data_IF_542863089408
#
_entry.id   IF_542863089408
#
_cell.length_a   1.000
_cell.length_b   1.000
_cell.length_c   1.000
_cell.angle_alpha   90.00
_cell.angle_beta   90.00
_cell.angle_gamma   90.00
#
_symmetry.space_group_name_H-M   'P 1'
#
loop_
_entity.id
_entity.type
_entity.pdbx_description
1 polymer ?
#
# COMPACT_ATOMS: atom_id res chain seq x y z
N UNK A 1 -18.03 1.91 -64.92
CA UNK A 1 -16.83 1.28 -65.88
C UNK A 1 -16.24 2.77 -65.34
N UNK A 2 -15.63 3.11 -64.46
CA UNK A 2 -14.02 3.73 -64.06
C UNK A 2 -14.85 5.47 -63.99
N UNK A 3 -14.33 6.60 -63.39
CA UNK A 3 -13.09 6.48 -62.89
C UNK A 3 -13.25 7.38 -61.53
N UNK A 4 -12.69 7.56 -60.30
CA UNK A 4 -12.52 8.23 -59.36
C UNK A 4 -11.66 9.45 -59.67
N UNK A 5 -11.68 10.31 -58.58
CA UNK A 5 -10.37 10.78 -58.06
C UNK A 5 -11.21 12.45 -56.56
N UNK A 6 -10.59 12.31 -55.55
CA UNK A 6 -10.21 12.95 -54.19
C UNK A 6 -10.98 13.81 -54.29
N UNK A 7 -11.58 14.02 -52.69
CA UNK A 7 -11.03 13.84 -51.31
C UNK A 7 -10.34 15.38 -51.03
N UNK A 8 -10.81 15.76 -49.81
CA UNK A 8 -10.02 17.02 -48.92
C UNK A 8 -10.97 17.41 -48.39
N UNK A 9 -11.88 17.57 -46.73
CA UNK A 9 -11.45 17.92 -45.45
C UNK A 9 -11.55 19.29 -45.28
N UNK A 10 -12.43 18.96 -44.42
CA UNK A 10 -12.26 20.12 -43.07
C UNK A 10 -13.43 19.66 -41.66
N UNK A 11 -12.96 18.55 -40.72
CA UNK A 11 -13.78 18.73 -39.81
C UNK A 11 -12.38 19.45 -38.62
N UNK A 12 -13.20 20.70 -37.91
CA UNK A 12 -12.57 21.44 -36.95
C UNK A 12 -13.45 21.18 -35.83
N UNK A 13 -12.20 21.75 -34.50
CA UNK A 13 -13.11 21.64 -33.07
C UNK A 13 -14.39 21.23 -32.58
N UNK A 14 -13.86 19.86 -31.89
CA UNK A 14 -14.24 20.16 -30.57
C UNK A 14 -13.33 19.05 -29.83
N UNK A 15 -12.75 20.03 -29.35
CA UNK A 15 -11.15 19.78 -27.83
C UNK A 15 -11.69 20.71 -26.94
N UNK A 16 -12.87 20.83 -26.41
CA UNK A 16 -12.72 21.24 -24.74
C UNK A 16 -11.99 20.47 -24.15
N UNK A 17 -10.95 20.61 -23.41
CA UNK A 17 -10.31 19.87 -22.79
C UNK A 17 -11.19 19.90 -21.27
N UNK A 18 -11.21 18.88 -20.67
CA UNK A 18 -11.73 18.79 -19.43
C UNK A 18 -10.28 17.93 -18.88
N UNK A 19 -9.68 18.41 -17.89
CA UNK A 19 -8.57 18.02 -17.06
C UNK A 19 -9.72 16.78 -16.03
N UNK A 20 -9.99 15.63 -16.77
CA UNK A 20 -10.38 14.54 -15.41
C UNK A 20 -9.35 14.62 -14.49
N UNK A 21 -9.96 15.30 -12.91
CA UNK A 21 -9.09 14.94 -11.85
C UNK A 21 -9.75 13.73 -11.72
N UNK A 22 -8.86 12.55 -11.89
CA UNK A 22 -9.55 11.08 -11.19
C UNK A 22 -9.24 10.83 -10.00
N UNK A 23 -10.48 11.61 -9.44
CA UNK A 23 -10.69 11.20 -7.97
C UNK A 23 -10.71 9.84 -7.89
N UNK A 24 -10.40 8.95 -6.60
CA UNK A 24 -10.16 7.57 -6.54
C UNK A 24 -11.69 7.59 -6.07
N UNK A 25 -12.24 6.19 -6.91
CA UNK A 25 -13.73 6.31 -6.93
C UNK A 25 -13.73 5.42 -5.22
N UNK A 26 -14.54 5.84 -4.59
CA UNK A 26 -13.96 5.12 -3.06
C UNK A 26 -15.81 3.95 -3.11
N UNK A 27 -15.34 2.59 -2.58
CA UNK A 27 -16.18 1.51 -2.30
C UNK A 27 -16.54 1.70 -1.12
N UNK A 28 -16.17 2.11 -0.24
CA UNK A 28 -16.94 2.12 1.04
C UNK A 28 -16.23 2.97 2.12
N UNK A 29 -16.51 2.90 3.43
CA UNK A 29 -15.58 4.17 4.33
C UNK A 29 -15.44 3.17 5.68
N UNK A 30 -14.24 3.84 6.10
CA UNK A 30 -13.95 3.14 7.28
C UNK A 30 -14.14 4.47 8.75
N UNK A 31 -14.45 4.09 9.52
CA UNK A 31 -14.11 5.54 10.87
C UNK A 31 -13.09 4.48 11.63
N UNK A 32 -11.99 5.44 11.74
CA UNK A 32 -10.67 4.75 12.20
C UNK A 32 -9.79 5.53 13.17
N UNK A 33 -9.21 5.60 14.35
CA UNK A 33 -8.58 6.47 15.23
C UNK A 33 -7.09 5.78 15.14
N UNK A 34 -5.62 6.69 15.42
CA UNK A 34 -4.45 5.40 15.59
C UNK A 34 -4.26 5.73 17.12
N UNK A 35 -3.73 3.83 17.16
CA UNK A 35 -3.80 3.46 18.71
C UNK A 35 -2.52 3.23 18.81
N UNK A 36 -1.72 3.68 18.52
CA UNK A 36 -0.27 3.27 18.68
C UNK A 36 0.59 2.65 17.96
N UNK A 37 1.51 1.75 18.03
CA UNK A 37 2.22 1.30 17.03
C UNK A 37 2.05 -0.60 16.98
N UNK A 38 2.41 -1.54 16.21
CA UNK A 38 2.92 -2.78 16.67
C UNK A 38 4.45 -2.49 16.37
N UNK A 39 4.68 -3.57 15.93
CA UNK A 39 6.29 -3.53 15.66
C UNK A 39 6.70 -2.34 14.70
N UNK A 40 7.85 -1.66 14.95
CA UNK A 40 8.10 -0.41 14.82
C UNK A 40 9.44 -0.06 15.43
N UNK A 41 10.20 0.43 14.57
CA UNK A 41 11.66 1.56 14.74
C UNK A 41 11.82 2.96 14.37
N UNK A 42 12.54 3.50 14.88
CA UNK A 42 12.69 5.41 14.82
C UNK A 42 13.78 5.32 13.06
N UNK A 43 13.52 5.72 12.26
CA UNK A 43 14.38 5.76 10.96
C UNK A 43 14.67 7.23 10.99
N UNK A 44 15.26 7.67 10.19
CA UNK A 44 15.66 9.00 9.91
C UNK A 44 14.76 9.20 8.22
N UNK A 45 13.70 10.07 7.95
CA UNK A 45 13.29 9.86 6.33
C UNK A 45 13.67 11.36 6.00
N UNK A 46 13.95 11.09 4.32
CA UNK A 46 14.14 11.97 3.34
C UNK A 46 13.58 11.68 2.22
N UNK A 47 12.21 12.41 2.07
CA UNK A 47 10.78 11.67 0.99
C UNK A 47 9.67 12.12 1.87
N UNK A 48 8.76 12.54 0.51
CA UNK A 48 7.54 13.40 1.04
C UNK A 48 7.59 14.68 1.39
N UNK A 49 8.53 15.19 1.50
CA UNK A 49 9.19 16.68 1.47
C UNK A 49 9.98 17.13 2.60
N UNK A 50 10.34 16.02 3.14
CA UNK A 50 10.98 15.64 4.58
C UNK A 50 12.31 15.67 4.19
N UNK A 51 13.40 16.31 4.96
CA UNK A 51 14.93 16.25 4.65
C UNK A 51 15.61 15.59 6.06
N UNK A 52 15.50 14.82 6.89
CA UNK A 52 16.09 14.58 7.71
C UNK A 52 14.89 14.10 9.01
N UNK A 53 13.52 13.85 8.63
CA UNK A 53 12.68 13.57 9.94
C UNK A 53 12.55 12.17 10.69
N UNK A 54 13.21 12.52 11.76
CA UNK A 54 13.31 11.26 12.69
C UNK A 54 11.64 10.90 12.76
N UNK A 55 11.36 9.73 12.37
CA UNK A 55 9.89 8.96 12.79
C UNK A 55 9.66 7.69 12.83
N UNK A 56 8.56 7.28 13.10
CA UNK A 56 8.31 5.90 13.19
C UNK A 56 8.14 5.04 11.92
N UNK A 57 9.11 3.49 11.17
CA UNK A 57 8.46 3.43 10.19
C UNK A 57 8.13 2.12 10.89
N UNK A 58 7.28 1.17 10.29
CA UNK A 58 6.66 -0.06 11.08
C UNK A 58 5.29 0.09 11.05
N UNK A 59 4.26 -0.75 11.83
CA UNK A 59 2.94 -0.88 12.02
C UNK A 59 2.36 -0.56 12.47
N UNK A 60 1.29 0.48 11.83
CA UNK A 60 0.26 1.76 12.28
C UNK A 60 -1.05 0.84 12.82
N UNK A 61 -1.18 0.85 14.26
CA UNK A 61 -2.29 0.44 14.82
C UNK A 61 -3.44 1.37 14.75
N UNK A 62 -4.75 1.01 14.10
CA UNK A 62 -5.82 1.44 13.63
C UNK A 62 -7.04 0.92 14.28
N UNK A 63 -7.73 1.13 15.35
CA UNK A 63 -8.82 0.89 16.04
C UNK A 63 -10.37 1.74 14.87
N UNK A 64 -10.44 0.49 13.91
CA UNK A 64 -12.14 0.46 13.45
C UNK A 64 -12.97 0.33 14.45
N UNK A 65 -14.12 1.49 14.13
CA UNK A 65 -14.93 1.40 14.97
C UNK A 65 -16.30 1.62 14.45
N UNK A 66 -16.60 1.86 12.97
CA UNK A 66 -17.50 1.75 11.90
C UNK A 66 -16.98 1.63 10.56
N UNK A 67 -17.68 1.33 9.73
CA UNK A 67 -17.82 0.68 8.29
C UNK A 67 -18.60 1.41 7.20
N UNK A 68 -18.80 1.42 6.16
CA UNK A 68 -19.66 1.43 5.19
C UNK A 68 -19.10 0.42 3.99
N UNK A 69 -20.02 0.02 3.30
CA UNK A 69 -20.06 -0.76 1.55
C UNK A 69 -18.84 -1.84 1.89
N UNK A 70 -17.82 -1.42 1.36
CA UNK A 70 -16.06 -2.15 1.66
C UNK A 70 -15.63 -2.01 2.70
N UNK A 71 -15.95 -0.88 3.18
CA UNK A 71 -15.31 -1.16 4.65
C UNK A 71 -16.03 -1.96 6.10
N UNK A 72 -17.04 -2.43 5.65
CA UNK A 72 -17.02 -3.54 6.84
C UNK A 72 -16.22 -4.80 5.99
N UNK A 73 -15.44 -5.13 5.20
CA UNK A 73 -14.57 -6.41 5.28
C UNK A 73 -13.49 -6.32 6.08
N UNK A 74 -13.30 -5.13 6.97
CA UNK A 74 -12.53 -5.19 8.06
C UNK A 74 -13.64 -5.01 9.38
N UNK A 75 -13.46 -6.74 10.37
CA UNK A 75 -14.15 -6.06 11.84
C UNK A 75 -13.84 -4.91 12.68
N UNK A 76 -14.78 -4.43 13.47
CA UNK A 76 -14.66 -3.60 14.49
C UNK A 76 -13.09 -4.22 15.30
N UNK A 77 -12.56 -2.69 15.74
CA UNK A 77 -11.40 -3.28 16.82
C UNK A 77 -9.55 -3.16 15.80
N UNK A 78 -8.87 -3.20 16.37
CA UNK A 78 -7.52 -3.13 16.00
C UNK A 78 -7.15 -3.64 14.51
N UNK A 79 -6.46 -3.40 13.77
CA UNK A 79 -6.13 -2.93 11.79
C UNK A 79 -4.69 -2.72 12.36
N UNK A 80 -3.59 -3.48 11.92
CA UNK A 80 -2.66 -3.06 11.65
C UNK A 80 -2.33 -2.85 9.87
N UNK A 81 -1.83 -1.45 9.93
CA UNK A 81 -1.52 -0.89 8.51
C UNK A 81 -0.29 -0.26 8.24
N UNK A 82 0.37 0.05 7.08
CA UNK A 82 1.35 0.69 6.69
C UNK A 82 1.05 2.39 6.46
N UNK A 83 2.02 3.28 7.28
CA UNK A 83 1.56 4.46 6.22
C UNK A 83 2.29 4.85 5.12
N UNK A 84 1.80 5.26 4.11
CA UNK A 84 1.74 5.30 2.70
C UNK A 84 1.46 6.87 2.21
N UNK A 85 1.65 7.71 3.31
CA UNK A 85 1.53 8.89 3.18
C UNK A 85 2.74 9.86 4.17
N UNK A 86 4.10 10.15 4.13
CA UNK A 86 5.02 10.90 4.76
C UNK A 86 4.20 12.16 5.43
N UNK A 87 3.85 13.33 4.57
CA UNK A 87 3.83 14.52 4.79
C UNK A 87 2.65 14.84 5.09
N UNK A 88 1.69 13.95 5.67
CA UNK A 88 0.85 13.85 6.74
C UNK A 88 0.51 13.28 8.18
N UNK A 89 0.11 13.45 9.19
CA UNK A 89 -0.10 13.34 10.47
C UNK A 89 -0.92 12.06 10.52
N UNK A 90 -1.11 10.96 11.33
CA UNK A 90 -1.93 9.98 12.09
C UNK A 90 -3.25 10.25 12.81
N UNK A 91 -4.31 10.18 12.40
CA UNK A 91 -5.54 10.34 13.02
C UNK A 91 -5.00 10.35 14.99
N UNK A 92 -5.70 11.71 15.77
CA UNK A 92 -5.75 11.50 16.87
C UNK A 92 -7.03 11.41 17.66
N UNK A 93 -8.15 11.06 16.53
CA UNK A 93 -9.35 10.92 16.97
C UNK A 93 -10.61 10.26 15.78
N UNK A 94 -11.27 9.48 16.32
CA UNK A 94 -12.22 9.08 14.95
C UNK A 94 -11.99 9.91 14.03
N UNK A 95 -11.78 9.57 12.91
CA UNK A 95 -11.90 10.28 11.57
C UNK A 95 -12.51 9.11 10.52
N UNK A 96 -13.29 9.90 9.78
CA UNK A 96 -13.71 8.85 8.23
C UNK A 96 -12.61 8.80 7.30
N UNK A 97 -12.66 7.77 6.79
CA UNK A 97 -11.72 7.49 5.84
C UNK A 97 -12.17 6.77 4.64
N UNK A 98 -11.94 7.07 3.37
CA UNK A 98 -12.53 6.59 2.39
C UNK A 98 -11.83 5.26 2.10
N UNK A 99 -12.51 4.08 1.83
CA UNK A 99 -11.55 2.77 1.56
C UNK A 99 -11.61 3.23 0.10
N UNK A 100 -10.60 2.61 -0.64
CA UNK A 100 -9.78 2.62 -2.10
C UNK A 100 -9.27 1.75 -2.85
N UNK A 101 -8.97 1.34 -4.17
CA UNK A 101 -8.42 0.54 -4.30
C UNK A 101 -6.88 1.31 -4.66
N UNK A 102 -6.28 0.29 -4.61
CA UNK A 102 -4.30 0.78 -4.11
C UNK A 102 -4.08 1.33 -5.14
N UNK A 103 -4.03 1.05 -6.18
CA UNK A 103 -3.66 1.69 -7.88
C UNK A 103 -4.84 3.20 -8.04
N UNK A 104 -5.94 3.32 -7.12
CA UNK A 104 -6.70 4.86 -7.67
C UNK A 104 -6.54 5.49 -6.28
N UNK A 105 -4.89 5.02 -5.23
CA UNK A 105 -4.80 6.31 -4.30
C UNK A 105 -4.14 6.99 -5.03
N UNK A 106 -4.86 8.49 -4.77
CA UNK A 106 -4.37 9.99 -5.31
C UNK A 106 -3.25 10.46 -4.22
N UNK A 107 -1.97 10.39 -4.26
CA UNK A 107 -0.75 11.10 -3.89
C UNK A 107 -0.29 12.31 -4.07
N UNK A 108 -1.05 13.61 -3.12
CA UNK A 108 -0.92 14.91 -3.61
C UNK A 108 0.66 15.55 -3.51
N UNK A 109 1.65 14.89 -3.35
CA UNK A 109 3.27 14.91 -3.61
C UNK A 109 3.43 14.42 -4.26
N UNK A 110 3.31 12.92 -5.21
CA UNK A 110 3.58 12.70 -6.25
C UNK A 110 3.05 12.94 -7.91
N UNK A 111 1.80 13.93 -7.14
CA UNK A 111 1.32 14.87 -8.38
C UNK A 111 0.54 13.82 -8.91
N UNK A 112 0.13 12.47 -8.92
CA UNK A 112 -0.96 11.31 -9.23
C UNK A 112 -1.57 10.22 -8.71
N UNK A 113 -2.05 9.52 -9.36
CA UNK A 113 -2.97 8.51 -8.88
C UNK A 113 -1.30 7.27 -8.44
N UNK A 114 -1.22 6.57 -7.52
CA UNK A 114 -0.20 5.34 -7.39
C UNK A 114 -0.08 4.31 -8.84
N UNK A 115 -1.29 3.69 -9.52
CA UNK A 115 -0.72 3.44 -10.80
C UNK A 115 -0.77 1.60 -10.41
N UNK A 116 -1.26 1.08 -11.35
CA UNK A 116 -0.91 -0.24 -11.25
C UNK A 116 0.20 -1.35 -11.04
N UNK A 117 1.07 -0.97 -11.54
CA UNK A 117 2.34 -1.58 -11.30
C UNK A 117 3.09 -1.13 -9.59
N UNK A 118 3.29 0.14 -9.32
CA UNK A 118 3.39 0.36 -8.01
C UNK A 118 2.48 -0.54 -7.12
N UNK A 119 1.13 -0.32 -7.38
CA UNK A 119 0.13 -1.20 -6.49
C UNK A 119 0.36 -2.78 -6.20
N UNK A 120 1.25 -3.18 -7.62
CA UNK A 120 1.29 -4.73 -7.66
C UNK A 120 2.20 -4.81 -7.00
N UNK A 121 3.23 -4.23 -6.65
CA UNK A 121 4.72 -4.64 -6.60
C UNK A 121 4.88 -4.35 -5.08
N UNK A 122 3.90 -3.67 -4.15
CA UNK A 122 3.25 -3.73 -2.86
C UNK A 122 2.23 -4.75 -2.21
N UNK A 123 1.68 -5.14 -3.53
CA UNK A 123 0.92 -6.59 -2.87
C UNK A 123 1.81 -7.77 -3.27
N UNK A 124 2.99 -7.93 -4.38
CA UNK A 124 4.29 -8.54 -4.12
C UNK A 124 4.80 -8.59 -2.83
N UNK A 125 5.48 -7.19 -2.30
CA UNK A 125 6.40 -7.14 -1.25
C UNK A 125 5.52 -7.41 -0.23
N UNK A 126 3.96 -7.29 0.31
CA UNK A 126 3.40 -7.85 1.27
C UNK A 126 3.18 -8.93 1.41
N UNK A 127 2.69 -10.08 0.23
CA UNK A 127 2.21 -11.54 -0.22
C UNK A 127 3.82 -11.70 0.41
N UNK A 128 4.68 -11.55 0.45
CA UNK A 128 6.05 -12.24 0.25
C UNK A 128 6.57 -11.93 1.80
N UNK A 129 6.71 -10.98 2.31
CA UNK A 129 7.47 -10.60 3.24
C UNK A 129 6.61 -9.83 4.72
N UNK A 130 5.21 -9.93 4.29
CA UNK A 130 4.33 -9.40 5.74
C UNK A 130 4.29 -10.02 6.87
N UNK A 131 4.27 -9.90 8.03
CA UNK A 131 3.91 -11.12 9.10
C UNK A 131 3.20 -10.60 10.05
N UNK A 132 2.32 -11.33 10.24
CA UNK A 132 1.03 -10.51 10.89
C UNK A 132 1.59 -10.58 12.53
N UNK A 133 2.63 -11.19 12.96
CA UNK A 133 2.64 -10.93 14.16
C UNK A 133 3.58 -9.73 14.23
N UNK A 134 3.53 -9.11 13.69
CA UNK A 134 3.86 -7.20 14.19
C UNK A 134 2.72 -6.36 14.23
N UNK A 135 1.83 -6.70 14.42
CA UNK A 135 0.33 -6.37 14.28
C UNK A 135 -0.36 -7.19 15.76
N UNK A 136 0.34 -8.17 16.49
CA UNK A 136 -0.59 -9.01 17.47
C UNK A 136 -0.53 -8.36 19.17
N UNK A 137 -0.26 -6.97 19.16
CA UNK A 137 -0.51 -6.64 20.29
C UNK A 137 1.05 -6.98 21.05
N UNK A 138 2.20 -7.58 20.86
CA UNK A 138 3.26 -7.25 21.24
C UNK A 138 3.22 -7.98 23.04
N UNK A 139 4.82 -8.05 23.66
CA UNK A 139 5.95 -7.10 22.98
C UNK A 139 6.49 -7.53 21.80
N UNK A 140 7.52 -6.50 21.40
CA UNK A 140 7.92 -7.11 19.88
C UNK A 140 9.45 -6.75 20.40
N UNK A 141 9.97 -7.91 19.74
CA UNK A 141 12.05 -7.85 19.83
C UNK A 141 12.60 -6.94 19.12
N UNK A 142 13.55 -6.72 19.05
CA UNK A 142 14.33 -5.52 18.32
C UNK A 142 14.53 -6.18 16.91
N UNK A 143 14.51 -7.12 16.80
CA UNK A 143 14.53 -8.04 15.37
C UNK A 143 12.80 -7.59 14.31
N UNK A 144 11.95 -8.03 15.32
CA UNK A 144 10.56 -7.28 14.47
C UNK A 144 10.35 -6.09 14.17
N UNK A 145 10.43 -5.34 15.30
CA UNK A 145 11.01 -3.91 15.21
C UNK A 145 11.50 -3.59 13.64
N UNK A 146 12.75 -4.05 13.96
CA UNK A 146 13.91 -3.50 12.75
C UNK A 146 13.25 -3.99 11.56
N UNK A 147 12.55 -5.78 11.47
CA UNK A 147 12.19 -6.12 10.40
C UNK A 147 10.98 -5.34 9.93
N UNK A 148 10.18 -4.80 10.43
CA UNK A 148 8.69 -4.04 10.51
C UNK A 148 9.25 -2.36 9.88
N UNK A 149 9.85 -1.92 10.27
CA UNK A 149 10.76 -0.74 9.70
C UNK A 149 11.55 -0.87 8.68
N UNK A 150 11.99 -1.85 8.24
CA UNK A 150 12.91 -2.01 6.86
C UNK A 150 11.92 -2.19 5.28
N UNK A 151 10.18 -2.95 5.95
CA UNK A 151 9.19 -3.26 5.42
C UNK A 151 8.77 -1.99 4.91
N UNK A 152 8.42 -0.98 6.22
CA UNK A 152 7.70 0.48 5.90
C UNK A 152 8.63 1.26 4.83
N UNK A 153 9.88 1.11 4.85
CA UNK A 153 11.19 1.68 4.06
C UNK A 153 10.94 1.26 2.72
N UNK A 154 10.59 -0.08 2.48
CA UNK A 154 10.21 -0.57 1.07
C UNK A 154 9.05 -0.35 0.30
N UNK A 155 8.19 -0.22 1.50
CA UNK A 155 6.88 0.74 1.01
C UNK A 155 7.13 1.82 0.79
N UNK A 156 6.98 2.89 1.17
CA UNK A 156 7.85 4.47 0.67
C UNK A 156 8.87 4.52 -0.41
N UNK A 157 9.81 3.31 -0.60
CA UNK A 157 10.47 3.35 -1.46
C UNK A 157 9.93 3.22 -2.84
N UNK A 158 8.28 2.37 -3.04
CA UNK A 158 7.79 2.13 -4.35
C UNK A 158 7.17 3.02 -4.76
N UNK A 159 6.37 3.61 -3.44
CA UNK A 159 5.59 4.85 -3.74
C UNK A 159 5.99 6.29 -3.74
N UNK A 160 6.94 6.62 -3.61
CA UNK A 160 8.17 7.96 -3.80
C UNK A 160 8.90 8.04 -4.69
N UNK A 161 9.32 6.91 -4.75
CA UNK A 161 10.38 6.61 -6.05
C UNK A 161 9.73 6.46 -7.51
N UNK A 162 10.58 7.06 -8.52
CA UNK A 162 9.87 6.56 -10.01
C UNK A 162 10.38 5.48 -10.16
N UNK A 163 9.07 4.96 -11.05
CA UNK A 163 8.97 3.56 -11.49
C UNK A 163 10.98 2.98 -12.36
N UNK A 164 11.67 1.99 -11.65
CA UNK A 164 13.08 1.86 -12.42
C UNK A 164 12.62 0.70 -13.19
N UNK A 165 13.54 1.18 -14.12
CA UNK A 165 13.72 0.05 -15.28
C UNK A 165 13.96 -1.45 -14.77
N UNK A 166 14.26 -2.06 -13.40
CA UNK A 166 14.32 -2.84 -12.62
C UNK A 166 14.65 -2.62 -11.55
N UNK A 167 13.84 -3.83 -10.66
CA UNK A 167 13.57 -3.57 -9.11
C UNK A 167 14.98 -4.09 -8.40
N UNK A 168 16.49 -4.20 -9.46
CA UNK A 168 17.54 -3.84 -9.06
C UNK A 168 18.19 -2.52 -8.58
N UNK A 169 17.41 -1.23 -9.56
CA UNK A 169 17.41 -0.35 -8.80
C UNK A 169 16.76 0.88 -8.03
N UNK A 170 16.15 0.05 -7.04
CA UNK A 170 15.50 0.27 -5.76
C UNK A 170 16.65 0.42 -5.08
N UNK A 171 16.77 1.40 -3.94
CA UNK A 171 17.64 1.35 -3.09
C UNK A 171 17.20 2.74 -2.20
N UNK A 172 17.11 2.11 -0.61
CA UNK A 172 16.30 2.90 0.32
C UNK A 172 17.76 3.77 0.82
N UNK A 173 18.98 3.61 0.41
CA UNK A 173 20.01 4.36 0.67
C UNK A 173 20.71 5.42 -0.27
N UNK A 174 20.01 5.32 -1.23
CA UNK A 174 20.45 6.68 -2.64
C UNK A 174 18.63 7.01 -3.08
N UNK A 175 18.85 8.22 -3.45
CA UNK A 175 17.84 8.80 -4.04
C UNK A 175 17.38 8.46 -5.20
N UNK A 176 16.55 7.80 -5.65
CA UNK A 176 16.50 7.53 -7.50
C UNK A 176 16.22 8.17 -7.84
N UNK A 177 15.70 9.41 -7.49
CA UNK A 177 15.06 10.43 -7.90
C UNK A 177 15.91 11.72 -8.58
N UNK A 178 16.42 11.92 -9.30
CA UNK A 178 17.26 13.66 -9.63
C UNK A 178 15.73 14.53 -9.62
N UNK A 179 15.27 14.37 -8.57
CA UNK A 179 14.29 15.55 -8.18
C UNK A 179 13.64 15.73 -6.83
N UNK A 180 12.40 16.35 -6.74
CA UNK A 180 11.21 16.71 -5.69
C UNK A 180 10.57 14.83 -5.25
N UNK A 181 10.98 14.13 -6.22
CA UNK A 181 9.76 12.82 -5.83
C UNK A 181 10.99 11.63 -5.61
N UNK A 182 11.21 11.22 -4.76
CA UNK A 182 12.17 10.64 -4.02
C UNK A 182 12.40 10.13 -2.51
N UNK A 183 12.99 8.84 -2.39
CA UNK A 183 13.09 8.27 -1.12
C UNK A 183 14.52 7.92 -0.49
N UNK A 184 14.65 8.17 0.68
CA UNK A 184 16.08 8.01 0.93
C UNK A 184 15.87 8.06 2.57
N UNK A 185 16.52 6.91 3.09
CA UNK A 185 16.45 6.03 4.60
C UNK A 185 17.67 6.28 5.67
N UNK A 186 17.91 7.18 6.77
CA UNK A 186 19.06 6.43 7.24
C UNK A 186 18.28 5.80 8.79
N UNK A 187 19.31 5.28 9.71
CA UNK A 187 19.08 4.65 10.76
C UNK A 187 17.77 3.36 10.31
N UNK A 188 17.78 2.65 9.08
CA UNK A 188 16.76 1.56 8.82
C UNK A 188 17.68 0.40 8.32
N UNK A 189 17.26 -1.03 8.48
CA UNK A 189 17.69 -1.96 7.93
C UNK A 189 17.88 -2.00 6.69
N UNK A 190 18.69 -1.05 5.97
CA UNK A 190 18.34 -1.11 4.52
C UNK A 190 18.95 -2.20 3.91
N UNK A 191 19.93 -2.61 4.19
CA UNK A 191 19.94 -4.29 3.82
C UNK A 191 19.10 -5.08 3.39
N UNK A 192 18.28 -5.29 4.51
CA UNK A 192 16.75 -5.50 4.28
C UNK A 192 16.16 -5.62 3.13
N UNK A 193 15.58 -3.98 3.55
CA UNK A 193 14.25 -3.68 2.45
C UNK A 193 15.12 -3.51 1.04
N UNK A 194 16.06 -3.36 1.19
CA UNK A 194 16.94 -3.69 -0.35
C UNK A 194 16.53 -5.30 -0.95
N UNK A 195 17.20 -5.86 -0.09
CA UNK A 195 16.56 -7.08 -0.21
C UNK A 195 15.62 -7.62 -0.80
N UNK A 196 14.63 -7.39 -0.21
CA UNK A 196 13.46 -7.28 -0.75
C UNK A 196 12.58 -6.97 -1.67
N UNK A 197 13.30 -5.63 -1.67
CA UNK A 197 12.82 -4.74 -3.23
C UNK A 197 13.66 -5.48 -4.69
N UNK A 198 14.96 -5.98 -4.26
CA UNK A 198 15.30 -6.22 -5.55
C UNK A 198 15.03 -8.04 -6.04
N UNK A 199 13.97 -8.22 -5.09
CA UNK A 199 13.59 -9.57 -5.96
C UNK A 199 11.90 -9.75 -6.23
N UNK A 200 11.27 -8.44 -5.82
CA UNK A 200 10.27 -8.65 -6.16
C UNK A 200 10.05 -8.69 -8.35
N UNK A 201 9.54 -9.08 -8.67
CA UNK A 201 9.11 -9.37 -9.68
C UNK A 201 8.04 -9.54 -10.79
N UNK A 202 6.95 -9.08 -10.24
CA UNK A 202 5.49 -8.86 -10.48
C UNK A 202 5.19 -10.65 -10.36
N UNK A 203 5.42 -11.51 -10.15
CA UNK A 203 5.23 -12.70 -10.14
C UNK A 203 4.84 -13.76 -8.78
N UNK A 204 5.70 -13.46 -7.71
CA UNK A 204 5.31 -13.57 -6.44
C UNK A 204 3.63 -13.60 -5.83
N UNK A 205 3.82 -14.46 -4.87
CA UNK A 205 3.01 -14.18 -3.54
C UNK A 205 2.38 -13.15 -3.45
N UNK A 206 0.91 -12.65 -4.08
CA UNK A 206 0.37 -11.48 -3.66
C UNK A 206 -0.77 -11.28 -2.80
N UNK A 207 -0.82 -10.05 -1.74
CA UNK A 207 -1.85 -10.23 -1.08
C UNK A 207 -2.85 -8.81 -1.61
N UNK A 208 -4.29 -9.39 -1.68
CA UNK A 208 -5.12 -8.63 -1.58
C UNK A 208 -4.94 -7.03 -0.64
N UNK A 209 -4.55 -5.82 -1.24
CA UNK A 209 -4.42 -4.92 -0.75
C UNK A 209 -5.72 -3.75 -0.76
N UNK A 210 -6.05 -3.02 0.34
CA UNK A 210 -6.48 -1.82 -0.30
C UNK A 210 -5.97 -0.66 0.68
N UNK A 211 -6.45 0.88 0.56
CA UNK A 211 -5.84 1.91 1.17
C UNK A 211 -7.28 2.74 1.66
N UNK A 212 -7.15 2.97 3.36
CA UNK A 212 -7.67 3.80 3.92
C UNK A 212 -7.28 5.30 3.49
N UNK A 213 -7.67 6.25 2.86
CA UNK A 213 -7.81 7.64 2.57
C UNK A 213 -8.42 8.93 3.08
N UNK A 214 -7.65 9.60 3.41
CA UNK A 214 -8.54 11.12 4.05
C UNK A 214 -7.90 12.43 3.67
N UNK A 215 -8.44 12.95 3.21
CA UNK A 215 -7.67 14.50 2.56
C UNK A 215 -7.31 15.28 3.95
N UNK A 216 -6.00 15.27 4.00
CA UNK A 216 -5.92 16.01 5.57
C UNK A 216 -5.50 14.96 6.89
N UNK A 217 -5.42 13.64 6.10
CA UNK A 217 -4.65 12.97 7.10
C UNK A 217 -4.41 11.47 6.71
N UNK A 218 -3.12 11.32 7.38
CA UNK A 218 -1.96 10.39 6.70
C UNK A 218 -2.90 9.07 6.37
N UNK A 219 -2.91 8.20 5.10
CA UNK A 219 -2.97 7.38 4.54
C UNK A 219 -2.53 6.02 5.07
N UNK A 220 -3.58 5.18 4.86
CA UNK A 220 -2.91 3.66 5.02
C UNK A 220 -3.08 2.10 4.07
N UNK A 221 -1.70 1.81 4.10
CA UNK A 221 -2.07 0.66 3.25
C UNK A 221 -2.50 -0.41 4.44
N UNK A 222 -3.11 -1.18 3.90
CA UNK A 222 -4.39 -2.40 4.52
C UNK A 222 -4.54 -3.65 3.86
N UNK A 223 -3.99 -4.71 4.50
CA UNK A 223 -4.61 -5.78 3.82
C UNK A 223 -6.09 -6.36 3.86
N UNK A 224 -6.98 -6.72 2.55
CA UNK A 224 -7.83 -7.20 3.05
C UNK A 224 -7.99 -8.71 3.69
N UNK A 225 -8.52 -9.38 4.49
CA UNK A 225 -8.54 -10.39 5.17
C UNK A 225 -9.27 -11.35 4.24
N UNK A 226 -8.18 -12.62 3.96
CA UNK A 226 -8.89 -13.45 2.84
C UNK A 226 -9.97 -14.29 3.70
N UNK A 227 -11.15 -14.37 3.12
CA UNK A 227 -12.30 -14.44 3.32
C UNK A 227 -12.45 -16.16 2.83
N UNK A 228 -11.87 -17.32 2.37
CA UNK A 228 -12.10 -18.55 1.91
C UNK A 228 -11.05 -19.16 2.14
N UNK A 229 -9.55 -18.62 2.76
CA UNK A 229 -8.70 -20.17 2.95
C UNK A 229 -8.62 -20.94 3.95
N UNK A 230 -9.50 -20.08 5.37
CA UNK A 230 -10.06 -20.98 6.56
C UNK A 230 -11.22 -22.26 6.46
N UNK A 231 -12.16 -21.46 5.28
CA UNK A 231 -13.56 -22.47 4.75
C UNK A 231 -12.12 -23.77 4.45
N UNK A 232 -11.86 -23.19 3.50
CA UNK A 232 -11.36 -24.64 2.58
C UNK A 232 -10.93 -25.53 2.94
N UNK A 233 -9.35 -24.80 4.06
CA UNK A 233 -8.88 -25.77 5.13
C UNK A 233 -9.98 -26.42 5.76
N UNK A 234 -10.91 -26.01 6.57
CA UNK A 234 -12.24 -26.55 7.35
C UNK A 234 -12.48 -27.70 6.53
N UNK A 235 -13.80 -27.10 5.70
CA UNK A 235 -13.74 -28.17 4.75
C UNK A 235 -12.73 -29.06 4.20
N UNK A 236 -11.72 -29.40 3.86
CA UNK A 236 -11.09 -30.43 3.21
C UNK A 236 -10.87 -31.27 4.68
N UNK A 237 -10.61 -30.88 5.80
CA UNK A 237 -10.52 -31.63 7.11
C UNK A 237 -11.63 -32.58 7.51
N UNK A 238 -12.66 -32.04 7.15
CA UNK A 238 -14.42 -32.41 7.17
C UNK A 238 -14.38 -33.89 6.18
N UNK A 239 -13.63 -33.44 5.21
CA UNK A 239 -13.97 -34.39 3.97
C UNK A 239 -12.90 -35.49 4.32
N UNK A 240 -11.85 -35.29 4.78
CA UNK A 240 -10.92 -36.42 5.08
C UNK A 240 -10.69 -37.31 5.81
N UNK A 241 -11.87 -36.21 7.16
CA UNK A 241 -12.11 -37.26 8.80
C UNK A 241 -13.78 -38.22 7.85
N UNK A 242 -14.25 -38.09 7.52
CA UNK A 242 -15.06 -38.88 7.06
C UNK A 242 -14.71 -40.07 5.80
N UNK A 243 -13.79 -39.85 4.98
CA UNK A 243 -13.13 -40.96 4.58
C UNK A 243 -12.29 -41.97 5.63
N UNK A 244 -12.52 -41.50 6.35
CA UNK A 244 -11.30 -42.36 7.00
C UNK A 244 -12.16 -43.22 8.30
N UNK A 245 -13.64 -42.96 8.42
CA UNK A 245 -14.36 -43.16 9.21
C UNK A 245 -15.33 -44.15 7.97
N UNK A 246 -15.08 -44.31 7.09
CA UNK A 246 -15.59 -45.35 6.14
C UNK A 246 -14.82 -46.30 5.46
N UNK A 247 -13.55 -46.58 5.77
CA UNK A 247 -12.64 -47.53 5.17
C UNK A 247 -12.73 -48.15 6.50
#
# INVERSE_FOLDING_TARGET
MKTRKTATILCTAIVLVLPCLAKATPVGTVDIVHDGYGASDVLTIYGGGHSGLNGYGGVYMLDKTAGTGQGNIWSNGPIGGFCIELHQWSPDTTTKYDVVALQEVNNSFMGGVMGAAKADYLAELWGRFYNPAWADGGPYSGEEKGMAEAFAAAVWEIIYEDMPASPLNWDVTVDGSAGSHGFYAQNVNSALANSWLNILDGTGPKAQLMAFVNEGKQDFLVQVPEPATVCLLGLGWLVFLRKRRTA
#
